data_IF_624107347516
#
_entry.id   IF_624107347516
#
_cell.length_a   1.000
_cell.length_b   1.000
_cell.length_c   1.000
_cell.angle_alpha   90.00
_cell.angle_beta   90.00
_cell.angle_gamma   90.00
#
_symmetry.space_group_name_H-M   'P 1'
#
loop_
_entity.id
_entity.type
_entity.pdbx_description
1 polymer ?
#
# COMPACT_ATOMS: atom_id res chain seq x y z
N UNK A 1 42.28 -0.56 -24.73
CA UNK A 1 40.84 -0.54 -24.60
C UNK A 1 39.85 -2.15 -24.29
N UNK A 2 40.80 -3.22 -23.85
CA UNK A 2 40.16 -4.64 -23.68
C UNK A 2 39.51 -4.76 -22.73
N UNK A 3 39.62 -3.82 -21.18
CA UNK A 3 38.70 -3.62 -19.91
C UNK A 3 37.57 -3.16 -19.67
N UNK A 4 36.99 -2.50 -21.04
CA UNK A 4 35.38 -1.87 -21.11
C UNK A 4 34.59 -3.18 -21.45
N UNK A 5 34.87 -4.00 -21.93
CA UNK A 5 33.84 -4.97 -22.59
C UNK A 5 33.67 -6.04 -21.62
N UNK A 6 34.91 -6.24 -20.58
CA UNK A 6 34.91 -7.38 -19.36
C UNK A 6 34.21 -6.87 -18.54
N UNK A 7 34.40 -5.47 -17.92
CA UNK A 7 33.70 -4.52 -17.35
C UNK A 7 32.42 -4.91 -17.27
N UNK A 8 31.48 -4.33 -18.67
CA UNK A 8 30.52 -4.29 -19.00
C UNK A 8 29.89 -5.80 -19.05
N UNK A 9 30.47 -6.60 -19.49
CA UNK A 9 29.90 -8.51 -19.50
C UNK A 9 29.92 -8.99 -18.19
N UNK A 10 31.05 -8.05 -17.07
CA UNK A 10 30.94 -8.93 -15.88
C UNK A 10 29.66 -7.45 -14.80
N UNK A 11 29.66 -6.42 -15.21
CA UNK A 11 28.72 -5.75 -14.97
C UNK A 11 26.90 -6.42 -15.00
N UNK A 12 26.67 -6.81 -16.29
CA UNK A 12 25.86 -7.61 -16.90
C UNK A 12 25.68 -8.88 -16.07
N UNK A 13 26.60 -9.74 -15.91
CA UNK A 13 26.40 -10.65 -15.56
C UNK A 13 26.66 -11.03 -14.08
N UNK A 14 27.03 -9.87 -13.24
CA UNK A 14 26.70 -9.00 -12.06
C UNK A 14 24.96 -9.02 -11.28
N UNK A 15 24.62 -7.93 -12.54
CA UNK A 15 22.73 -8.04 -12.35
C UNK A 15 22.03 -8.89 -13.13
N UNK A 16 22.62 -9.79 -13.50
CA UNK A 16 21.88 -11.27 -13.99
C UNK A 16 21.98 -12.07 -13.46
N UNK A 17 22.37 -12.33 -12.14
CA UNK A 17 22.83 -13.20 -11.31
C UNK A 17 22.59 -12.36 -9.88
N UNK A 18 22.89 -11.22 -9.76
CA UNK A 18 22.35 -10.71 -8.35
C UNK A 18 20.85 -11.43 -7.40
N UNK A 19 21.16 -11.79 -6.13
CA UNK A 19 20.28 -12.45 -5.50
C UNK A 19 19.12 -11.52 -5.36
N UNK A 20 17.64 -11.13 -5.56
CA UNK A 20 16.87 -10.70 -5.54
C UNK A 20 17.09 -9.86 -3.62
N UNK A 21 17.53 -10.67 -2.88
CA UNK A 21 18.45 -10.13 -1.55
C UNK A 21 18.70 -8.92 -1.89
N UNK A 22 19.66 -8.44 -2.46
CA UNK A 22 20.43 -7.21 -2.60
C UNK A 22 19.78 -5.97 -3.28
N UNK A 23 18.43 -6.53 -4.10
CA UNK A 23 17.71 -4.99 -4.66
C UNK A 23 16.40 -4.96 -4.32
N UNK A 24 16.05 -5.24 -3.23
CA UNK A 24 14.97 -4.63 -2.48
C UNK A 24 14.61 -3.68 -1.31
N UNK A 25 14.80 -2.31 -1.81
CA UNK A 25 14.56 -1.49 -0.59
C UNK A 25 13.15 -0.84 -0.93
N UNK A 26 11.97 -1.80 -0.31
CA UNK A 26 10.79 -1.42 0.10
C UNK A 26 11.02 -2.05 1.65
N UNK A 27 10.07 -1.20 2.28
CA UNK A 27 9.45 -2.00 3.72
C UNK A 27 9.94 -3.23 4.02
N UNK A 28 10.61 -3.71 5.55
CA UNK A 28 11.34 -5.16 5.34
C UNK A 28 10.38 -6.25 5.03
N UNK A 29 9.90 -6.56 3.66
CA UNK A 29 9.60 -7.79 3.29
C UNK A 29 9.94 -9.13 3.67
N UNK A 30 9.11 -9.13 4.47
CA UNK A 30 9.90 -10.98 5.32
C UNK A 30 8.97 -12.02 4.14
N UNK A 31 9.55 -12.80 3.75
CA UNK A 31 8.82 -14.06 3.49
C UNK A 31 9.42 -14.93 3.89
N UNK A 32 8.66 -16.17 4.29
CA UNK A 32 9.00 -17.66 4.70
C UNK A 32 9.93 -18.66 4.38
N UNK A 33 10.26 -18.23 2.15
CA UNK A 33 11.01 -18.78 1.64
C UNK A 33 11.05 -17.63 0.28
N UNK A 34 12.26 -17.47 -0.50
CA UNK A 34 12.44 -16.73 -1.35
C UNK A 34 12.98 -17.97 -2.50
N UNK A 35 12.37 -18.17 -3.61
CA UNK A 35 12.81 -19.33 -4.87
C UNK A 35 13.03 -18.49 -6.29
N UNK A 36 13.90 -19.03 -6.54
CA UNK A 36 14.26 -18.17 -8.18
C UNK A 36 15.52 -17.39 -7.95
N UNK A 37 15.16 -16.08 -9.44
CA UNK A 37 16.39 -15.41 -8.88
C UNK A 37 16.12 -14.09 -9.33
N UNK A 38 16.43 -13.01 -9.66
CA UNK A 38 15.82 -11.46 -9.47
C UNK A 38 15.27 -11.37 -10.84
N UNK A 39 15.31 -11.98 -11.93
CA UNK A 39 14.52 -11.90 -13.33
C UNK A 39 12.81 -12.87 -12.88
N UNK A 40 12.74 -14.00 -11.89
CA UNK A 40 11.42 -14.49 -11.39
C UNK A 40 12.21 -14.72 -10.29
N UNK A 41 11.20 -13.98 -9.00
CA UNK A 41 11.79 -15.19 -7.90
C UNK A 41 9.96 -15.07 -7.51
N UNK A 42 9.75 -16.21 -6.92
CA UNK A 42 8.46 -16.53 -5.62
C UNK A 42 9.27 -16.56 -4.66
N UNK A 43 7.88 -15.79 -3.55
CA UNK A 43 7.42 -15.43 -2.58
C UNK A 43 6.24 -16.32 -2.01
N UNK A 44 6.69 -17.12 -0.80
CA UNK A 44 6.20 -18.00 -0.08
C UNK A 44 5.85 -16.58 1.04
N UNK A 45 4.57 -17.29 1.75
CA UNK A 45 3.72 -16.52 2.62
C UNK A 45 4.60 -14.58 3.17
N UNK A 46 4.59 -14.25 2.40
CA UNK A 46 5.03 -12.66 1.99
C UNK A 46 4.54 -12.11 2.80
N UNK A 47 4.97 -10.93 3.69
CA UNK A 47 4.82 -10.39 4.43
C UNK A 47 5.05 -8.89 4.47
N UNK A 48 4.42 -8.10 4.23
CA UNK A 48 5.28 -6.21 5.06
C UNK A 48 4.90 -6.14 6.02
N UNK A 49 5.77 -5.78 7.46
CA UNK A 49 5.63 -5.59 8.27
C UNK A 49 4.30 -6.12 9.28
N UNK A 50 3.32 -6.12 9.90
CA UNK A 50 2.39 -6.52 10.35
C UNK A 50 1.66 -7.56 8.93
N UNK A 51 1.71 -6.99 7.62
CA UNK A 51 0.51 -7.14 6.76
C UNK A 51 0.70 -8.19 6.18
N UNK A 52 0.08 -9.21 5.75
CA UNK A 52 0.00 -10.60 5.29
C UNK A 52 -0.12 -10.29 4.03
N UNK A 53 0.98 -10.56 2.88
CA UNK A 53 0.43 -10.16 0.91
C UNK A 53 0.37 -11.83 0.77
N UNK A 54 0.88 -13.45 1.31
CA UNK A 54 0.73 -14.49 0.74
C UNK A 54 1.07 -14.33 -0.48
N UNK A 55 1.29 -15.63 -1.00
CA UNK A 55 2.06 -15.97 -2.11
C UNK A 55 2.52 -14.98 -3.09
N UNK A 56 3.20 -14.86 -3.61
CA UNK A 56 3.61 -13.62 -4.85
C UNK A 56 4.47 -14.03 -5.79
N UNK A 57 4.37 -14.39 -6.97
CA UNK A 57 5.44 -14.00 -8.18
C UNK A 57 5.83 -12.76 -8.41
N UNK A 58 7.08 -12.72 -8.71
CA UNK A 58 7.38 -11.53 -9.14
C UNK A 58 8.22 -11.75 -10.17
N UNK A 59 8.86 -10.89 -11.63
CA UNK A 59 9.34 -11.50 -12.46
C UNK A 59 9.78 -9.65 -13.21
N UNK A 60 10.75 -9.75 -13.58
CA UNK A 60 11.58 -8.53 -13.52
C UNK A 60 11.43 -8.12 -14.89
N UNK A 61 10.93 -7.09 -15.62
CA UNK A 61 11.16 -6.80 -17.19
C UNK A 61 12.39 -6.08 -17.46
N UNK A 62 13.17 -6.88 -18.09
CA UNK A 62 14.59 -6.20 -19.03
C UNK A 62 14.45 -5.26 -19.64
N UNK A 63 13.09 -4.83 -20.73
CA UNK A 63 12.95 -3.68 -21.50
C UNK A 63 12.56 -2.54 -20.64
N UNK A 64 12.11 -2.80 -19.54
CA UNK A 64 11.48 -1.29 -18.67
C UNK A 64 13.10 -0.80 -18.25
N UNK A 65 14.76 -1.57 -18.41
CA UNK A 65 15.71 -0.70 -17.95
C UNK A 65 16.23 -0.17 -18.98
N UNK A 66 15.69 -0.20 -19.66
CA UNK A 66 16.62 0.39 -21.03
C UNK A 66 15.62 1.89 -20.81
N UNK A 67 14.59 1.58 -20.76
CA UNK A 67 14.14 3.36 -20.41
C UNK A 67 14.23 3.42 -19.18
N UNK A 68 15.25 3.39 -18.31
CA UNK A 68 15.69 3.96 -17.15
C UNK A 68 14.68 4.09 -16.26
N UNK A 69 13.70 2.38 -15.88
CA UNK A 69 13.30 1.77 -14.83
C UNK A 69 13.25 0.34 -14.54
N UNK A 70 13.57 0.28 -13.36
CA UNK A 70 13.68 -1.15 -12.94
C UNK A 70 12.02 -1.41 -12.39
N UNK A 71 11.37 -2.63 -13.00
CA UNK A 71 10.00 -3.10 -13.02
C UNK A 71 9.91 -4.29 -12.90
N UNK A 72 8.72 -4.71 -12.37
CA UNK A 72 8.35 -6.17 -11.88
C UNK A 72 7.13 -6.29 -12.14
N UNK A 73 6.31 -7.29 -12.92
CA UNK A 73 5.49 -7.27 -12.47
C UNK A 73 4.93 -9.07 -11.29
N UNK A 74 4.04 -8.40 -10.70
CA UNK A 74 3.61 -9.10 -9.72
C UNK A 74 1.98 -9.66 -9.97
N UNK A 75 2.37 -11.60 -9.66
CA UNK A 75 1.34 -12.44 -9.93
C UNK A 75 1.06 -13.15 -8.04
N UNK A 76 -0.06 -13.72 -8.15
CA UNK A 76 -0.55 -14.62 -7.10
C UNK A 76 -1.44 -13.95 -6.63
N UNK A 77 -1.61 -13.45 -4.72
CA UNK A 77 -2.47 -13.10 -3.98
C UNK A 77 -2.78 -11.38 -4.36
N UNK A 78 -1.91 -11.05 -5.09
CA UNK A 78 -1.69 -9.86 -5.68
C UNK A 78 -1.03 -10.27 -7.31
N UNK A 79 -2.25 -9.36 -7.38
CA UNK A 79 -1.74 -8.74 -9.44
C UNK A 79 -1.41 -7.55 -9.48
N UNK A 80 -0.40 -7.21 -10.94
CA UNK A 80 -0.24 -5.80 -10.85
C UNK A 80 1.59 -5.26 -11.57
N UNK A 81 1.64 -4.37 -11.57
CA UNK A 81 3.41 -3.87 -11.89
C UNK A 81 3.91 -2.99 -10.66
N UNK A 82 4.75 -3.32 -10.03
CA UNK A 82 5.72 -2.25 -8.94
C UNK A 82 7.06 -1.87 -10.09
N UNK A 83 7.20 -0.58 -9.72
CA UNK A 83 8.23 0.18 -10.50
C UNK A 83 9.17 1.27 -9.62
N UNK A 84 10.82 0.79 -10.00
CA UNK A 84 11.14 2.73 -9.70
C UNK A 84 12.18 2.53 -10.93
N UNK A 85 12.49 4.54 -10.61
CA UNK A 85 13.19 4.69 -11.36
C UNK A 85 14.09 5.66 -10.62
N UNK A 86 15.10 6.51 -10.95
CA UNK A 86 15.64 7.19 -10.58
C UNK A 86 15.41 8.56 -9.44
N UNK A 87 14.23 9.02 -9.45
CA UNK A 87 13.34 10.05 -8.96
C UNK A 87 11.95 10.08 -8.99
N UNK A 88 11.78 8.66 -9.08
CA UNK A 88 10.02 8.19 -8.70
C UNK A 88 9.97 6.44 -8.27
N UNK A 89 8.84 6.34 -7.45
CA UNK A 89 8.88 4.53 -7.59
C UNK A 89 7.04 4.72 -7.09
N UNK A 90 6.41 3.66 -7.56
CA UNK A 90 5.07 3.53 -8.01
C UNK A 90 5.03 1.92 -8.06
N UNK A 91 3.73 2.07 -8.52
CA UNK A 91 2.73 0.75 -9.05
C UNK A 91 1.66 0.71 -9.82
N UNK A 92 1.77 -0.18 -10.85
CA UNK A 92 0.29 0.08 -11.93
C UNK A 92 -0.33 -1.07 -11.91
N UNK A 93 -1.81 -0.68 -11.78
CA UNK A 93 -2.82 -1.66 -11.94
C UNK A 93 -2.87 -3.02 -10.96
N UNK A 94 -2.46 -2.24 -9.94
CA UNK A 94 -2.63 -3.38 -8.16
C UNK A 94 -3.76 -4.34 -8.11
N UNK A 95 -3.82 -5.42 -8.22
CA UNK A 95 -5.15 -5.88 -8.07
C UNK A 95 -5.11 -7.01 -6.76
N UNK A 96 -6.58 -7.92 -5.85
CA UNK A 96 -6.05 -8.38 -4.84
C UNK A 96 -6.19 -8.01 -3.52
N UNK A 97 -6.04 -8.95 -2.83
CA UNK A 97 -6.96 -8.78 -1.58
C UNK A 97 -5.52 -9.05 -0.54
N UNK A 98 -5.54 -8.06 0.55
CA UNK A 98 -4.68 -7.81 1.65
C UNK A 98 -4.70 -8.23 2.74
N UNK A 99 -4.73 -9.07 3.40
CA UNK A 99 -4.97 -9.76 4.67
C UNK A 99 -4.38 -9.43 5.97
N UNK A 100 -4.30 -9.30 7.12
CA UNK A 100 -4.19 -8.67 8.07
C UNK A 100 -3.52 -6.76 8.74
N UNK A 101 -3.67 -6.57 7.36
CA UNK A 101 -3.94 -4.90 7.69
C UNK A 101 -4.47 -4.09 8.74
N UNK A 102 -2.95 -3.68 9.96
CA UNK A 102 -3.34 -3.25 10.98
C UNK A 102 -3.01 -1.69 10.51
N UNK A 103 -4.26 -1.23 10.25
CA UNK A 103 -3.68 0.60 10.60
C UNK A 103 -4.54 0.93 12.22
N UNK A 104 -3.18 1.92 12.66
CA UNK A 104 -3.55 2.12 13.96
C UNK A 104 -4.66 2.57 14.58
N UNK A 105 -5.07 1.74 15.26
CA UNK A 105 -6.62 1.83 16.02
C UNK A 105 -8.14 1.92 15.53
N UNK A 106 -7.94 1.27 14.18
CA UNK A 106 -8.90 0.17 13.15
C UNK A 106 -8.46 -0.78 13.13
N UNK A 107 -10.12 -1.71 13.57
CA UNK A 107 -9.84 -3.17 13.11
C UNK A 107 -10.42 -2.97 11.78
N UNK A 108 -9.29 -3.08 10.88
CA UNK A 108 -9.24 -3.80 9.37
C UNK A 108 -9.09 -5.37 9.48
N UNK A 109 -10.04 -6.11 8.75
CA UNK A 109 -9.48 -7.46 8.58
C UNK A 109 -8.63 -7.91 7.32
N UNK A 110 -9.47 -7.16 5.86
CA UNK A 110 -8.98 -7.27 4.90
C UNK A 110 -9.05 -5.81 3.85
N UNK A 111 -8.21 -5.83 3.02
CA UNK A 111 -8.08 -4.46 1.99
C UNK A 111 -8.28 -5.50 0.39
N UNK A 112 -9.15 -4.94 0.17
CA UNK A 112 -9.13 -4.96 -1.13
C UNK A 112 -8.95 -4.21 -2.04
N UNK A 113 -7.84 -4.35 -3.09
CA UNK A 113 -7.48 -3.52 -4.50
C UNK A 113 -8.03 -3.94 -5.33
N UNK A 114 -8.48 -3.04 -6.47
CA UNK A 114 -9.20 -2.83 -7.83
C UNK A 114 -8.32 -1.59 -8.60
N UNK A 115 -7.67 -2.25 -9.52
CA UNK A 115 -6.49 -1.59 -10.02
C UNK A 115 -5.63 -0.67 -9.59
N UNK A 116 -6.09 -0.31 -8.40
CA UNK A 116 -5.00 0.88 -7.99
C UNK A 116 -3.60 1.08 -8.31
N UNK A 117 -3.06 2.18 -9.02
CA UNK A 117 -2.26 2.76 -9.27
C UNK A 117 -1.74 3.96 -9.07
N UNK A 118 -0.39 3.69 -8.39
CA UNK A 118 0.55 4.72 -7.68
C UNK A 118 1.40 4.99 -8.32
N UNK A 119 1.88 6.45 -8.51
CA UNK A 119 3.15 7.41 -8.03
C UNK A 119 3.59 8.24 -7.07
N UNK A 120 4.62 8.00 -6.96
CA UNK A 120 5.26 8.80 -5.72
C UNK A 120 6.49 9.36 -6.08
N UNK A 121 7.56 10.28 -6.11
CA UNK A 121 8.58 11.04 -6.22
C UNK A 121 9.15 10.18 -5.42
N UNK A 122 10.68 10.57 -5.40
CA UNK A 122 12.09 10.27 -5.04
C UNK A 122 12.44 10.77 -3.54
N UNK A 123 11.19 12.18 -3.06
CA UNK A 123 11.06 12.15 -2.02
C UNK A 123 9.44 11.29 -0.66
N UNK A 124 9.27 10.68 -1.99
CA UNK A 124 7.93 9.98 -1.44
C UNK A 124 6.37 10.75 -1.03
N UNK A 125 6.75 11.94 -2.32
CA UNK A 125 5.39 12.38 -2.12
C UNK A 125 4.29 12.26 -3.20
N UNK A 126 3.22 12.49 -3.31
CA UNK A 126 2.05 11.52 -4.18
C UNK A 126 2.43 12.54 -5.83
N UNK A 127 2.35 11.80 -6.64
CA UNK A 127 2.12 12.39 -8.15
C UNK A 127 0.92 11.85 -8.74
N UNK A 128 0.80 10.70 -8.45
CA UNK A 128 -1.02 10.69 -8.69
C UNK A 128 -1.06 9.05 -8.78
N UNK A 129 -2.23 9.13 -8.09
CA UNK A 129 -3.00 8.05 -7.45
C UNK A 129 -4.52 7.66 -7.57
N UNK A 130 -4.84 6.01 -8.43
CA UNK A 130 -6.09 6.10 -8.89
C UNK A 130 -6.57 4.61 -8.68
N UNK A 131 -7.62 4.54 -8.74
CA UNK A 131 -8.20 2.87 -8.72
C UNK A 131 -9.40 2.75 -7.54
N UNK A 132 -9.45 1.55 -7.06
CA UNK A 132 -10.77 1.11 -5.96
C UNK A 132 -10.02 0.51 -4.76
N UNK A 133 -10.29 0.72 -3.91
CA UNK A 133 -9.62 0.45 -2.45
C UNK A 133 -10.94 0.27 -1.63
N UNK A 134 -11.01 -1.23 -1.34
CA UNK A 134 -12.21 -1.26 -0.25
C UNK A 134 -11.50 -2.36 1.12
N UNK A 135 -11.88 -2.03 2.23
CA UNK A 135 -11.89 -2.35 3.63
C UNK A 135 -12.92 -2.97 3.69
N UNK A 136 -13.02 -4.07 4.33
CA UNK A 136 -13.57 -4.96 5.62
C UNK A 136 -13.06 -4.64 6.67
N UNK A 137 -13.85 -4.34 7.91
CA UNK A 137 -13.74 -4.33 9.18
C UNK A 137 -13.83 -5.73 9.94
N UNK A 138 -13.21 -5.88 10.92
CA UNK A 138 -12.87 -6.66 11.89
C UNK A 138 -14.15 -6.92 12.71
N UNK A 139 -14.51 -5.71 12.88
CA UNK A 139 -15.93 -6.02 14.10
C UNK A 139 -16.70 -4.40 13.26
N UNK A 140 -17.95 -4.82 13.16
CA UNK A 140 -18.62 -3.39 12.70
C UNK A 140 -18.23 -1.79 13.15
N UNK A 141 -18.60 -1.29 12.93
CA UNK A 141 -18.35 -0.13 13.62
C UNK A 141 -19.74 1.02 12.75
N UNK A 142 -20.81 1.42 13.75
CA UNK A 142 -22.08 1.90 13.60
C UNK A 142 -22.77 0.97 12.45
N UNK A 143 -22.85 -0.21 12.60
CA UNK A 143 -23.58 -0.96 12.13
C UNK A 143 -22.94 -1.16 10.33
N UNK A 144 -21.62 -0.83 10.12
CA UNK A 144 -21.13 -0.61 8.87
C UNK A 144 -19.60 -1.58 9.26
N UNK A 145 -19.94 -2.31 8.36
CA UNK A 145 -19.01 -3.67 7.66
C UNK A 145 -17.54 -3.60 6.89
N UNK A 146 -18.09 -2.58 5.70
CA UNK A 146 -17.61 -2.34 4.72
C UNK A 146 -17.41 -1.17 4.62
N UNK A 147 -15.91 -0.54 3.80
CA UNK A 147 -15.80 0.75 3.48
C UNK A 147 -15.21 0.67 1.87
N UNK A 148 -15.49 1.59 1.41
CA UNK A 148 -14.42 1.94 -0.34
C UNK A 148 -14.71 3.33 -0.38
N UNK A 149 -13.44 3.43 -1.68
CA UNK A 149 -12.99 4.75 -1.64
C UNK A 149 -11.75 4.77 -2.89
N UNK A 150 -11.87 6.30 -3.30
CA UNK A 150 -10.45 5.75 -4.40
C UNK A 150 -9.43 6.66 -4.02
N UNK A 151 -8.43 6.27 -4.18
CA UNK A 151 -7.45 7.27 -3.44
C UNK A 151 -6.85 8.41 -4.60
N UNK A 152 -6.45 9.31 -4.06
CA UNK A 152 -5.87 10.41 -5.26
C UNK A 152 -5.21 11.58 -4.40
N UNK A 153 -3.87 12.12 -4.87
CA UNK A 153 -3.12 13.01 -4.29
C UNK A 153 -3.51 14.33 -3.94
N UNK A 154 -3.20 14.88 -2.73
CA UNK A 154 -4.17 16.15 -2.52
C UNK A 154 -2.88 17.18 -1.88
N UNK A 155 -2.02 17.54 -2.93
CA UNK A 155 -0.91 18.14 -3.18
C UNK A 155 0.20 16.97 -2.92
N UNK A 156 0.89 16.72 -1.96
CA UNK A 156 2.39 16.27 -1.75
C UNK A 156 1.73 14.72 -0.76
N UNK A 157 0.36 14.80 -0.36
CA UNK A 157 -0.33 13.84 0.33
C UNK A 157 -1.05 12.94 -0.37
N UNK A 158 -0.83 11.09 -0.25
CA UNK A 158 -1.76 10.49 -0.55
C UNK A 158 -2.86 10.51 -0.04
N UNK A 159 -4.29 10.90 -0.31
CA UNK A 159 -5.42 10.61 0.61
C UNK A 159 -6.13 9.93 0.10
N UNK A 160 -6.85 8.86 0.82
CA UNK A 160 -7.68 7.59 0.65
C UNK A 160 -8.72 7.80 1.64
N UNK A 161 -9.79 8.92 0.93
CA UNK A 161 -11.33 8.46 1.22
C UNK A 161 -12.36 7.78 1.28
N UNK A 162 -12.27 7.28 1.93
CA UNK A 162 -13.38 5.80 2.36
C UNK A 162 -14.29 6.06 3.18
N UNK A 163 -15.80 5.59 2.57
CA UNK A 163 -17.00 5.93 3.28
C UNK A 163 -17.71 4.02 3.12
N UNK A 164 -18.65 4.18 3.93
CA UNK A 164 -19.78 3.01 4.36
C UNK A 164 -20.63 3.10 2.90
N UNK A 165 -21.02 2.42 2.66
CA UNK A 165 -22.55 2.50 1.45
C UNK A 165 -23.71 3.48 2.47
N UNK A 166 -23.75 3.61 2.61
CA UNK A 166 -24.77 4.61 3.74
C UNK A 166 -24.01 6.14 4.04
N UNK A 167 -22.95 6.08 4.05
CA UNK A 167 -21.64 7.39 4.17
C UNK A 167 -22.07 8.16 5.38
N UNK A 168 -22.42 7.47 6.09
CA UNK A 168 -22.34 7.12 8.13
C UNK A 168 -21.20 7.05 8.48
N UNK A 169 -20.18 6.29 8.12
CA UNK A 169 -19.14 6.06 8.38
C UNK A 169 -18.01 6.45 7.39
N UNK A 170 -17.18 7.92 7.78
CA UNK A 170 -15.95 8.04 6.77
C UNK A 170 -14.59 8.22 7.53
N UNK A 171 -13.68 7.94 6.77
CA UNK A 171 -12.32 7.88 7.33
C UNK A 171 -11.59 8.18 6.46
N UNK A 172 -11.05 9.75 6.43
CA UNK A 172 -10.23 10.03 5.85
C UNK A 172 -8.75 9.46 6.33
N UNK A 173 -8.15 9.28 5.68
CA UNK A 173 -6.71 8.83 5.60
C UNK A 173 -5.37 9.30 4.99
N UNK A 174 -4.86 10.38 5.27
CA UNK A 174 -3.74 11.20 4.73
C UNK A 174 -2.38 10.56 5.10
N UNK A 175 -1.62 10.22 3.94
CA UNK A 175 -0.04 10.00 4.18
C UNK A 175 0.69 10.99 3.50
N UNK A 176 2.02 10.94 3.74
CA UNK A 176 2.70 12.27 3.76
C UNK A 176 4.61 11.33 3.71
N UNK A 177 5.14 12.00 3.19
CA UNK A 177 6.72 11.19 3.76
C UNK A 177 6.72 11.46 5.26
N UNK A 178 7.15 10.27 5.64
CA UNK A 178 7.26 9.70 7.50
C UNK A 178 6.39 10.31 7.90
N UNK A 179 5.01 10.16 8.11
CA UNK A 179 4.14 11.04 8.79
C UNK A 179 2.60 10.50 8.22
N UNK A 180 1.71 10.21 9.18
CA UNK A 180 0.25 9.94 8.60
C UNK A 180 -0.81 10.24 9.32
N UNK A 181 -1.77 10.51 9.09
CA UNK A 181 -2.88 11.41 9.69
C UNK A 181 -4.21 10.45 9.44
N UNK A 182 -5.09 10.04 9.77
CA UNK A 182 -6.41 9.07 10.30
C UNK A 182 -7.50 10.16 11.02
N UNK A 183 -8.55 10.41 9.70
CA UNK A 183 -9.83 10.99 10.87
C UNK A 183 -11.35 10.28 10.46
N UNK A 184 -11.29 9.61 11.53
CA UNK A 184 -12.93 8.86 11.60
C UNK A 184 -14.02 9.73 11.93
N UNK A 185 -15.06 9.93 10.66
CA UNK A 185 -15.88 10.54 11.08
C UNK A 185 -17.99 9.29 10.99
N UNK A 186 -18.32 9.75 12.30
CA UNK A 186 -19.87 8.82 12.26
C UNK A 186 -20.50 10.33 12.18
N UNK A 187 -21.37 10.48 11.22
CA UNK A 187 -22.75 11.30 11.30
C UNK A 187 -24.35 10.41 11.73
N UNK A 188 -24.38 11.08 12.69
CA UNK A 188 -26.45 10.63 12.89
C UNK A 188 -25.99 8.92 13.84
N UNK A 189 -25.13 9.27 15.42
CA UNK A 189 -25.04 7.97 15.69
C UNK A 189 -25.83 8.25 17.07
N UNK A 190 -26.56 6.97 17.42
CA UNK A 190 -27.63 6.90 17.87
C UNK A 190 -27.54 7.32 19.77
N UNK A 191 -28.06 7.93 20.42
CA UNK A 191 -27.82 7.98 21.80
C UNK A 191 -27.47 7.18 22.29
N UNK A 192 -28.11 5.80 22.39
CA UNK A 192 -27.20 4.79 23.03
C UNK A 192 -25.97 4.36 22.29
N UNK A 193 -25.55 4.88 21.38
CA UNK A 193 -24.47 4.61 20.58
C UNK A 193 -22.83 5.73 21.19
N UNK A 194 -23.64 6.95 21.41
CA UNK A 194 -22.78 7.89 21.75
C UNK A 194 -22.14 7.65 22.91
N UNK A 195 -22.31 7.38 24.03
CA UNK A 195 -21.07 6.64 25.17
C UNK A 195 -20.07 6.03 25.14
N UNK A 196 -20.69 4.71 24.39
CA UNK A 196 -19.38 3.87 24.05
C UNK A 196 -18.03 4.55 22.99
N UNK A 197 -18.86 5.69 21.78
CA UNK A 197 -17.97 5.84 20.78
C UNK A 197 -17.29 7.57 21.47
N UNK A 198 -17.95 7.87 22.30
CA UNK A 198 -17.25 8.94 24.02
C UNK A 198 -16.08 8.57 24.07
N UNK A 199 -16.26 6.97 24.92
CA UNK A 199 -15.33 6.27 25.96
C UNK A 199 -14.10 5.50 24.68
N UNK A 200 -14.75 5.20 23.35
CA UNK A 200 -13.35 5.22 22.20
C UNK A 200 -12.80 6.25 21.73
N UNK A 201 -12.95 7.20 22.14
CA UNK A 201 -12.26 8.78 21.98
C UNK A 201 -12.66 9.22 21.04
N UNK A 202 -13.82 9.34 20.48
CA UNK A 202 -14.77 10.19 19.30
C UNK A 202 -15.08 11.45 20.28
N UNK A 203 -15.26 12.38 19.65
CA UNK A 203 -15.33 13.83 20.17
C UNK A 203 -16.73 14.63 19.11
N UNK A 204 -17.83 15.10 19.78
CA UNK A 204 -18.40 15.33 19.22
C UNK A 204 -17.94 17.08 18.09
N UNK A 205 -18.49 16.92 17.30
CA UNK A 205 -18.24 18.20 16.35
C UNK A 205 -18.79 18.56 15.33
N UNK A 206 -19.89 19.39 15.31
CA UNK A 206 -21.09 20.06 14.17
C UNK A 206 -22.09 18.61 14.31
N UNK A 207 -22.35 18.17 15.27
CA UNK A 207 -23.47 16.74 14.92
C UNK A 207 -22.95 15.86 14.56
N UNK A 208 -21.77 15.78 14.11
CA UNK A 208 -20.89 14.28 13.84
C UNK A 208 -20.16 14.22 14.86
N UNK A 209 -19.55 12.63 15.24
CA UNK A 209 -18.39 12.13 16.23
C UNK A 209 -17.26 12.05 15.47
N UNK A 210 -16.32 12.83 15.39
CA UNK A 210 -14.66 12.46 14.69
C UNK A 210 -13.74 12.15 16.41
N UNK A 211 -13.14 11.44 15.94
CA UNK A 211 -11.54 11.02 16.08
C UNK A 211 -10.42 11.13 15.36
N UNK A 212 -9.40 11.82 15.24
CA UNK A 212 -8.26 11.75 14.51
C UNK A 212 -7.32 11.19 15.50
N UNK A 213 -6.09 10.59 14.73
CA UNK A 213 -5.23 9.88 15.22
C UNK A 213 -3.86 10.30 13.98
N UNK A 214 -2.54 10.24 14.33
CA UNK A 214 -1.27 10.86 13.60
C UNK A 214 -0.29 9.83 14.46
N UNK A 215 0.35 10.04 13.72
CA UNK A 215 1.46 9.11 13.99
C UNK A 215 3.11 9.64 12.91
N UNK A 216 3.91 9.14 13.08
CA UNK A 216 5.27 9.12 12.26
C UNK A 216 5.53 7.27 12.05
N UNK A 217 6.32 6.82 10.86
CA UNK A 217 7.03 5.89 10.61
C UNK A 217 8.03 5.74 11.15
#
# INVERSE_FOLDING_TARGET
MRVMPLLAGLAIGLVAFLPARLALPAPPLAASAVAGSLWRAELVDAQAGAVTLGNLGLSAQPLALLKGRLQWAVAGSLSGQVWRSAGAQGADGLSGRISGAALPGLPIRSIDLAGLSLALDGAGRCQSASGQVTAALATPVAGQATMSGSPACAGEALNLPLASADGRLRLDIAIRPGRWQVVARINGAAPAELLALTAAGFRADGGSLTRMQEGSW
#
